data_IF_944452911896
#
_entry.id   IF_944452911896
#
_cell.length_a   1.000
_cell.length_b   1.000
_cell.length_c   1.000
_cell.angle_alpha   90.00
_cell.angle_beta   90.00
_cell.angle_gamma   90.00
#
_symmetry.space_group_name_H-M   'P 1'
#
loop_
_entity.id
_entity.type
_entity.pdbx_description
1 polymer ?
#
# COMPACT_ATOMS: atom_id res chain seq x y z
N UNK A 1 16.69 -19.38 30.27
CA UNK A 1 17.72 -20.20 30.88
C UNK A 1 19.02 -19.48 31.27
N UNK A 2 19.35 -19.25 32.14
CA UNK A 2 20.98 -18.72 32.65
C UNK A 2 21.72 -19.37 31.55
N UNK A 3 22.68 -18.48 31.32
CA UNK A 3 23.60 -18.86 30.84
C UNK A 3 25.21 -18.63 31.20
N UNK A 4 25.03 -17.95 32.33
CA UNK A 4 26.49 -17.07 32.96
C UNK A 4 25.59 -15.99 33.93
N UNK A 5 26.76 -15.75 34.64
CA UNK A 5 27.02 -14.61 35.75
C UNK A 5 27.60 -13.34 35.79
N UNK A 6 26.90 -12.07 35.67
CA UNK A 6 28.25 -10.99 35.25
C UNK A 6 27.87 -10.38 36.56
N UNK A 7 29.07 -10.10 37.28
CA UNK A 7 28.62 -8.69 38.61
C UNK A 7 27.24 -8.93 39.37
N UNK A 8 26.93 -10.52 39.59
CA UNK A 8 25.72 -10.97 40.20
C UNK A 8 24.09 -11.11 39.42
N UNK A 9 24.08 -10.59 38.32
CA UNK A 9 23.23 -10.78 37.53
C UNK A 9 23.45 -11.66 36.04
N UNK A 10 22.39 -13.03 35.93
CA UNK A 10 22.47 -13.51 35.11
C UNK A 10 22.32 -13.25 34.01
N UNK A 11 23.06 -14.08 32.50
CA UNK A 11 22.72 -13.96 31.25
C UNK A 11 21.21 -14.45 30.79
N UNK A 12 20.14 -14.38 29.81
CA UNK A 12 19.04 -14.73 29.53
C UNK A 12 19.49 -15.26 27.95
N UNK A 13 19.59 -16.42 28.29
CA UNK A 13 19.89 -17.82 27.21
C UNK A 13 19.02 -17.58 25.98
N UNK A 14 17.93 -16.54 26.21
CA UNK A 14 17.21 -16.19 24.59
C UNK A 14 17.47 -15.98 23.83
N UNK A 15 18.12 -14.85 24.53
CA UNK A 15 18.69 -13.24 23.45
C UNK A 15 20.36 -14.10 23.33
N UNK A 16 20.90 -14.18 24.07
CA UNK A 16 22.87 -14.34 24.60
C UNK A 16 22.65 -15.79 24.62
N UNK A 17 23.97 -16.21 23.93
CA UNK A 17 24.67 -17.31 23.70
C UNK A 17 26.19 -17.11 24.32
N UNK A 18 26.32 -18.14 25.20
CA UNK A 18 27.98 -18.76 25.63
C UNK A 18 28.13 -19.28 24.79
N UNK A 19 29.52 -19.66 24.05
CA UNK A 19 30.31 -20.08 23.14
C UNK A 19 31.89 -20.19 23.65
N UNK A 20 32.44 -21.10 24.06
CA UNK A 20 33.78 -21.39 24.45
C UNK A 20 34.09 -19.67 25.65
N UNK A 21 33.34 -19.33 26.43
CA UNK A 21 33.61 -18.38 27.49
C UNK A 21 33.24 -16.32 26.39
N UNK A 22 32.89 -17.15 25.57
CA UNK A 22 32.28 -15.67 24.52
C UNK A 22 30.81 -15.39 24.42
N UNK A 23 30.65 -14.15 24.34
CA UNK A 23 28.88 -14.23 24.54
C UNK A 23 28.85 -13.46 22.72
N UNK A 24 27.38 -14.40 22.50
CA UNK A 24 27.20 -13.78 21.34
C UNK A 24 25.61 -14.03 20.56
N UNK A 25 25.44 -13.14 19.29
CA UNK A 25 23.74 -13.52 19.38
C UNK A 25 23.42 -14.27 18.93
N UNK A 26 22.26 -15.06 19.06
CA UNK A 26 21.33 -16.19 17.97
C UNK A 26 22.39 -17.83 18.22
N UNK A 27 23.26 -18.10 18.75
CA UNK A 27 23.94 -18.53 19.03
C UNK A 27 25.31 -19.17 17.62
N UNK A 28 25.54 -17.98 17.05
CA UNK A 28 26.61 -17.99 15.76
C UNK A 28 28.10 -18.31 16.42
N UNK A 29 28.88 -18.88 15.55
CA UNK A 29 30.53 -18.84 16.08
C UNK A 29 30.95 -18.04 16.45
N UNK A 30 31.59 -17.74 18.03
CA UNK A 30 32.24 -16.20 18.54
C UNK A 30 33.85 -16.37 17.43
N UNK A 31 33.34 -15.21 16.82
CA UNK A 31 34.99 -14.46 16.36
C UNK A 31 36.48 -14.81 17.21
N UNK A 32 37.06 -14.57 17.11
CA UNK A 32 38.37 -14.42 17.96
C UNK A 32 38.46 -12.94 18.50
N UNK A 33 37.81 -11.78 17.65
CA UNK A 33 38.39 -10.61 18.36
C UNK A 33 36.91 -10.30 18.98
N UNK A 34 37.15 -9.74 20.61
CA UNK A 34 36.68 -9.42 21.83
C UNK A 34 36.81 -8.13 21.97
N UNK A 35 35.20 -7.49 22.18
CA UNK A 35 35.40 -5.73 22.52
C UNK A 35 35.63 -5.32 23.46
N UNK A 36 35.13 -6.36 24.90
CA UNK A 36 35.20 -6.42 26.08
C UNK A 36 35.71 -7.69 27.04
N UNK A 37 36.01 -7.73 28.43
CA UNK A 37 36.11 -8.69 29.19
C UNK A 37 35.65 -8.12 30.28
N UNK A 38 33.98 -8.84 30.97
CA UNK A 38 33.59 -8.48 32.18
C UNK A 38 33.52 -9.77 32.82
N UNK A 39 34.45 -9.86 34.16
CA UNK A 39 34.57 -10.90 35.51
C UNK A 39 34.94 -12.30 34.44
N UNK A 40 35.68 -12.32 33.44
CA UNK A 40 35.69 -13.15 32.72
C UNK A 40 34.74 -13.77 31.63
N UNK A 41 33.54 -13.38 31.57
CA UNK A 41 33.06 -13.17 30.29
C UNK A 41 32.87 -12.02 28.93
N UNK A 42 33.42 -12.58 28.25
CA UNK A 42 33.95 -11.98 26.69
C UNK A 42 32.85 -11.38 25.53
N UNK A 43 32.94 -10.44 25.37
CA UNK A 43 31.74 -10.04 24.30
C UNK A 43 32.44 -10.06 22.90
N UNK A 44 31.26 -10.53 21.80
CA UNK A 44 31.96 -10.94 20.36
C UNK A 44 31.91 -9.70 19.57
N UNK A 45 32.86 -9.45 19.25
CA UNK A 45 33.00 -8.15 18.18
C UNK A 45 31.95 -8.25 17.02
N UNK A 46 31.76 -9.14 16.80
CA UNK A 46 30.94 -9.12 15.74
C UNK A 46 29.50 -9.06 15.71
N UNK A 47 28.76 -8.59 17.12
CA UNK A 47 27.79 -8.63 17.54
C UNK A 47 27.88 -7.21 18.37
N UNK A 48 28.89 -7.07 19.05
CA UNK A 48 29.13 -5.94 20.01
C UNK A 48 30.31 -5.03 19.61
N UNK A 49 29.77 -3.26 20.12
CA UNK A 49 31.06 -2.68 19.97
C UNK A 49 31.16 -2.43 21.63
N UNK A 50 32.59 -1.27 21.66
CA UNK A 50 32.95 -0.64 22.85
C UNK A 50 33.01 0.60 22.56
N UNK A 51 31.73 1.60 22.87
CA UNK A 51 32.06 2.85 23.18
C UNK A 51 32.35 3.56 24.49
N UNK A 52 33.76 4.34 24.60
CA UNK A 52 34.05 4.35 25.93
C UNK A 52 34.06 3.50 26.79
N UNK A 53 33.58 3.46 27.63
CA UNK A 53 33.15 2.52 28.40
C UNK A 53 31.88 1.59 28.31
N UNK A 54 31.04 1.66 27.43
CA UNK A 54 29.53 1.12 27.22
C UNK A 54 29.67 0.04 26.37
N UNK A 55 29.27 -0.59 26.44
CA UNK A 55 29.15 -2.04 25.88
C UNK A 55 27.55 -1.69 24.86
N UNK A 56 27.41 -2.10 23.98
CA UNK A 56 26.34 -1.52 23.11
C UNK A 56 26.29 -2.60 21.98
N UNK A 57 25.34 -2.50 21.06
CA UNK A 57 25.02 -3.07 19.91
C UNK A 57 25.74 -2.55 18.54
N UNK A 58 26.62 -3.42 17.41
CA UNK A 58 27.62 -3.70 16.87
C UNK A 58 27.48 -1.99 15.98
N UNK A 59 26.10 -2.02 15.69
CA UNK A 59 25.60 -1.09 14.78
C UNK A 59 24.80 0.27 15.26
N UNK A 60 24.74 0.04 16.32
CA UNK A 60 24.43 1.61 17.04
C UNK A 60 25.22 2.74 17.08
N UNK A 61 25.04 3.70 16.40
CA UNK A 61 25.57 4.68 16.00
C UNK A 61 26.17 6.05 17.42
N UNK A 62 25.04 5.77 18.45
CA UNK A 62 25.62 6.73 19.46
C UNK A 62 25.12 5.19 20.96
N UNK A 63 25.53 5.79 21.96
CA UNK A 63 25.08 5.13 23.35
C UNK A 63 23.98 5.77 24.74
N UNK A 64 22.97 5.09 24.92
CA UNK A 64 22.21 5.81 25.94
C UNK A 64 23.16 6.51 27.32
N UNK A 65 22.84 7.23 27.74
CA UNK A 65 23.01 8.20 28.99
C UNK A 65 22.79 7.59 30.14
N UNK A 66 21.60 5.95 29.87
CA UNK A 66 21.41 5.52 30.75
C UNK A 66 21.89 4.01 30.72
N UNK A 67 22.33 3.19 31.59
CA UNK A 67 22.80 2.02 32.04
C UNK A 67 22.08 0.88 32.82
N UNK A 68 21.69 0.14 32.22
CA UNK A 68 20.85 -1.48 33.10
C UNK A 68 22.35 -2.24 34.33
N UNK A 69 23.42 -2.13 33.89
CA UNK A 69 23.93 -3.00 34.71
C UNK A 69 25.57 -2.07 34.65
N UNK A 70 26.24 -2.15 35.85
CA UNK A 70 27.84 -1.86 35.68
C UNK A 70 28.29 -3.60 36.13
N UNK A 71 29.34 -4.02 34.85
CA UNK A 71 29.76 -5.55 34.69
C UNK A 71 31.41 -5.14 34.58
N UNK A 72 31.94 -5.02 36.13
CA UNK A 72 33.31 -5.02 36.17
C UNK A 72 33.99 -3.56 35.98
N UNK A 73 33.53 -2.43 35.74
CA UNK A 73 33.92 -0.84 35.18
C UNK A 73 33.36 -0.98 34.12
N UNK A 74 32.88 -1.77 33.10
CA UNK A 74 31.87 -1.76 31.76
C UNK A 74 30.51 -1.67 32.05
N UNK A 75 29.77 -0.72 31.61
CA UNK A 75 28.25 -0.11 31.37
C UNK A 75 27.95 -0.97 30.09
N UNK A 76 26.46 -1.34 30.77
CA UNK A 76 25.49 -1.73 29.61
C UNK A 76 24.35 -0.63 29.18
N UNK A 77 24.79 -0.60 27.84
CA UNK A 77 23.83 0.38 27.45
C UNK A 77 22.28 0.32 27.28
N UNK A 78 21.24 0.88 28.05
CA UNK A 78 19.96 0.23 28.71
C UNK A 78 19.33 0.80 27.22
N UNK A 79 19.50 1.16 25.94
CA UNK A 79 18.67 1.11 25.00
C UNK A 79 18.62 -0.38 23.95
N UNK A 80 19.86 -1.16 24.33
CA UNK A 80 19.92 -2.58 24.04
C UNK A 80 19.77 -3.40 25.01
N UNK A 81 19.68 -3.20 26.34
CA UNK A 81 20.35 -4.43 27.36
C UNK A 81 18.76 -4.24 28.00
N UNK A 82 18.33 -5.21 28.58
CA UNK A 82 17.30 -4.68 29.59
C UNK A 82 17.47 -5.96 30.71
N UNK A 83 17.37 -5.73 31.89
CA UNK A 83 17.30 -6.71 32.85
C UNK A 83 15.56 -6.71 33.34
N UNK A 84 15.27 -8.75 33.59
CA UNK A 84 13.78 -8.60 33.92
C UNK A 84 14.20 -9.76 34.66
N UNK A 85 12.92 -9.90 36.11
CA UNK A 85 13.29 -10.80 36.92
C UNK A 85 15.14 -11.00 37.55
N UNK A 86 16.14 -10.09 37.18
CA UNK A 86 17.64 -10.86 37.81
C UNK A 86 18.43 -10.94 36.37
N UNK A 87 17.29 -11.24 35.16
CA UNK A 87 18.33 -11.44 33.83
C UNK A 87 18.51 -10.44 33.18
N UNK A 88 19.90 -10.39 32.18
CA UNK A 88 20.01 -9.75 31.37
C UNK A 88 19.83 -10.59 30.32
N UNK A 89 18.89 -9.60 29.07
CA UNK A 89 18.54 -10.19 27.82
C UNK A 89 19.22 -8.57 27.12
N UNK A 90 19.75 -8.91 25.84
CA UNK A 90 19.94 -7.92 24.63
C UNK A 90 19.02 -7.76 23.54
N UNK A 91 18.15 -6.73 23.59
CA UNK A 91 17.39 -6.57 22.77
C UNK A 91 17.87 -5.92 21.41
N UNK A 92 18.10 -6.71 20.53
CA UNK A 92 18.70 -6.52 19.30
C UNK A 92 17.83 -5.92 18.45
N UNK A 93 18.48 -4.57 17.66
CA UNK A 93 18.27 -3.44 17.23
C UNK A 93 17.59 -4.53 15.98
N UNK A 94 16.57 -4.21 15.75
CA UNK A 94 16.07 -4.75 14.69
C UNK A 94 16.22 -3.97 12.74
N UNK A 95 16.95 -4.86 11.97
CA UNK A 95 16.95 -4.80 10.15
C UNK A 95 16.13 -4.97 9.39
N UNK A 96 14.95 -5.28 9.83
CA UNK A 96 13.48 -4.89 9.34
C UNK A 96 13.42 -3.61 8.61
N UNK A 97 13.05 -4.23 7.30
CA UNK A 97 12.87 -2.49 6.59
C UNK A 97 11.75 -2.97 5.68
N UNK A 98 10.90 -3.76 6.14
CA UNK A 98 9.47 -3.85 5.08
C UNK A 98 8.55 -3.18 5.15
N UNK A 99 7.75 -3.10 3.47
CA UNK A 99 6.38 -2.80 4.11
C UNK A 99 5.10 -4.00 4.14
N UNK A 100 4.74 -4.26 4.97
CA UNK A 100 3.59 -5.45 5.39
C UNK A 100 2.82 -5.32 4.34
N UNK A 101 2.02 -4.33 4.53
CA UNK A 101 1.15 -3.84 4.15
C UNK A 101 0.15 -2.19 3.93
N UNK A 102 0.01 -2.37 1.86
CA UNK A 102 0.05 -0.90 1.75
C UNK A 102 -1.05 -1.06 1.28
N UNK A 103 -2.58 0.28 1.93
CA UNK A 103 -3.93 0.07 1.29
C UNK A 103 -4.44 1.91 1.28
N UNK A 104 -5.09 1.79 0.40
CA UNK A 104 -5.46 3.09 -0.02
C UNK A 104 -7.25 2.82 0.32
N UNK A 105 -7.80 3.72 1.39
CA UNK A 105 -8.89 3.52 2.02
C UNK A 105 -9.47 1.86 2.08
N UNK A 106 -10.32 0.84 1.76
CA UNK A 106 -10.24 -0.06 2.07
C UNK A 106 -9.74 -1.33 1.14
N UNK A 107 -9.37 -0.73 -0.24
CA UNK A 107 -8.40 -1.28 -0.98
C UNK A 107 -6.70 -2.08 -1.02
N UNK A 108 -6.80 -3.16 -0.77
CA UNK A 108 -5.06 -3.26 -0.30
C UNK A 108 -4.41 -3.76 -2.11
N UNK A 109 -2.98 -3.19 -1.72
CA UNK A 109 -2.24 -3.07 -2.59
C UNK A 109 -1.27 -4.73 -2.91
N UNK A 110 -1.14 -5.30 -3.79
CA UNK A 110 -0.23 -5.90 -3.78
C UNK A 110 1.26 -5.94 -4.35
N UNK A 111 1.77 -5.84 -2.92
CA UNK A 111 3.10 -6.15 -2.86
C UNK A 111 3.93 -7.60 -3.25
N UNK A 112 5.29 -6.92 -4.50
CA UNK A 112 5.77 -8.13 -4.61
C UNK A 112 7.25 -7.76 -4.92
N UNK A 113 8.27 -7.81 -4.03
CA UNK A 113 9.48 -7.96 -3.45
C UNK A 113 9.12 -6.55 -3.18
N UNK A 114 9.53 -5.12 -3.94
CA UNK A 114 9.96 -3.84 -3.73
C UNK A 114 8.89 -3.21 -4.90
N UNK A 115 7.79 -3.91 -5.39
CA UNK A 115 7.01 -2.86 -5.81
C UNK A 115 5.80 -3.62 -5.08
N UNK A 116 4.79 -2.02 -5.59
CA UNK A 116 3.62 -2.40 -4.89
C UNK A 116 2.56 -1.90 -6.19
N UNK A 117 1.57 -2.43 -6.32
CA UNK A 117 0.36 -2.43 -7.72
C UNK A 117 -1.31 -2.31 -6.84
N UNK A 118 -2.04 -1.28 -6.49
CA UNK A 118 -3.27 -1.29 -6.16
C UNK A 118 -4.06 -1.18 -7.33
N UNK A 119 -5.04 -1.43 -7.51
CA UNK A 119 -6.52 -0.83 -8.69
C UNK A 119 -7.23 -0.63 -7.65
N UNK A 120 -7.60 1.04 -7.92
CA UNK A 120 -9.06 1.51 -7.48
C UNK A 120 -10.09 1.40 -8.26
N UNK A 121 -11.06 1.82 -7.45
CA UNK A 121 -12.38 2.01 -8.42
C UNK A 121 -12.41 2.76 -9.71
N UNK A 122 -13.35 3.19 -10.59
CA UNK A 122 -13.31 3.63 -11.70
C UNK A 122 -13.87 5.04 -11.02
N UNK A 123 -13.35 6.47 -11.50
CA UNK A 123 -13.60 7.61 -11.30
C UNK A 123 -13.19 8.11 -10.15
N UNK A 124 -11.77 7.03 -9.52
CA UNK A 124 -11.56 7.74 -8.19
C UNK A 124 -10.46 8.36 -8.57
N UNK A 125 -10.19 9.81 -8.33
CA UNK A 125 -8.99 10.90 -8.40
C UNK A 125 -7.93 10.46 -7.20
N UNK A 126 -6.73 10.22 -8.08
CA UNK A 126 -5.37 9.80 -7.91
C UNK A 126 -4.54 11.01 -7.09
N UNK A 127 -4.75 12.00 -7.14
CA UNK A 127 -4.44 13.29 -7.09
C UNK A 127 -4.59 13.56 -5.42
N UNK A 128 -5.09 12.77 -4.34
CA UNK A 128 -4.65 13.14 -3.30
C UNK A 128 -5.20 12.13 -2.55
N UNK A 129 -4.66 10.93 -2.59
CA UNK A 129 -5.19 9.71 -1.78
C UNK A 129 -4.10 9.61 -0.54
N UNK A 130 -4.67 9.18 0.32
CA UNK A 130 -3.99 8.71 1.64
C UNK A 130 -3.97 7.28 2.31
N UNK A 131 -2.73 6.90 1.69
CA UNK A 131 -2.45 5.37 1.85
C UNK A 131 -1.92 5.24 3.46
N UNK A 132 -2.68 4.27 3.86
CA UNK A 132 -2.07 3.29 5.02
C UNK A 132 -1.31 2.38 4.95
N UNK A 133 0.05 2.45 5.85
CA UNK A 133 1.20 1.67 5.42
C UNK A 133 1.62 1.27 6.91
N UNK A 134 1.33 -0.61 6.93
CA UNK A 134 2.01 -1.16 8.37
C UNK A 134 3.41 -1.29 8.14
N UNK A 135 4.63 -1.06 8.39
CA UNK A 135 6.23 -1.56 8.06
C UNK A 135 6.61 -2.22 9.28
N UNK A 136 7.84 -3.05 9.11
CA UNK A 136 8.25 -3.93 10.21
C UNK A 136 8.60 -3.16 11.59
N UNK A 137 8.23 -3.58 12.65
CA UNK A 137 8.21 -3.09 13.95
C UNK A 137 9.46 -2.13 14.24
N UNK A 138 9.30 -1.05 14.68
CA UNK A 138 10.34 -0.29 15.27
C UNK A 138 10.90 0.62 14.12
N UNK A 139 10.75 0.05 12.89
CA UNK A 139 10.97 0.91 11.37
C UNK A 139 10.09 2.05 11.35
N UNK A 140 10.81 2.88 10.34
CA UNK A 140 9.91 4.17 9.87
C UNK A 140 9.98 4.20 8.31
N UNK A 141 9.06 4.85 8.05
CA UNK A 141 8.73 5.17 6.68
C UNK A 141 8.86 6.58 6.02
N UNK A 142 9.04 6.50 5.13
CA UNK A 142 9.04 8.24 4.37
C UNK A 142 8.78 7.84 2.76
N UNK A 143 7.68 8.83 2.35
CA UNK A 143 6.86 9.32 3.02
C UNK A 143 5.91 8.89 4.45
N UNK A 144 5.15 9.36 5.14
CA UNK A 144 4.28 9.22 6.38
C UNK A 144 3.28 8.09 6.02
N UNK A 145 2.74 6.87 6.43
CA UNK A 145 1.62 6.42 6.91
C UNK A 145 0.64 7.95 6.49
N UNK A 146 -0.42 7.83 5.53
CA UNK A 146 -1.57 8.99 6.18
C UNK A 146 -1.10 10.01 5.35
N UNK A 147 -0.10 10.26 4.80
CA UNK A 147 0.12 11.49 4.08
C UNK A 147 -0.09 11.54 2.65
N UNK A 148 -1.02 12.56 2.52
CA UNK A 148 -1.76 12.99 0.87
C UNK A 148 -0.61 12.89 0.38
N UNK A 149 -0.51 12.08 -1.33
CA UNK A 149 0.06 12.28 -1.78
C UNK A 149 -0.95 11.96 -3.43
N UNK A 150 0.20 12.13 -4.10
CA UNK A 150 -0.29 12.06 -5.97
C UNK A 150 0.05 11.09 -6.38
N UNK A 151 -0.62 10.05 -6.89
CA UNK A 151 -0.50 8.96 -7.58
C UNK A 151 -0.55 8.90 -9.06
N UNK A 152 -0.70 9.69 -9.69
CA UNK A 152 -0.60 10.16 -10.79
C UNK A 152 0.79 9.80 -11.58
N UNK A 153 1.89 9.39 -11.20
CA UNK A 153 2.89 8.93 -11.40
C UNK A 153 3.14 7.60 -10.54
N UNK A 154 3.88 6.61 -10.61
CA UNK A 154 4.30 5.97 -8.90
C UNK A 154 5.07 6.90 -8.38
N UNK A 155 4.92 6.76 -7.08
CA UNK A 155 4.97 7.35 -6.31
C UNK A 155 6.96 6.11 -5.07
N UNK A 156 7.49 6.79 -4.39
CA UNK A 156 8.52 5.78 -4.01
C UNK A 156 8.34 6.30 -2.04
N UNK A 157 8.00 5.38 -1.81
CA UNK A 157 8.51 5.07 -0.03
C UNK A 157 9.77 4.39 0.33
N UNK A 158 10.41 4.54 1.35
CA UNK A 158 11.52 4.65 1.81
C UNK A 158 11.36 3.97 3.34
N UNK A 159 11.50 2.75 3.75
CA UNK A 159 11.88 2.06 4.83
C UNK A 159 12.68 2.30 5.40
N UNK A 160 13.47 2.86 6.47
CA UNK A 160 14.33 2.67 7.39
C UNK A 160 14.12 2.43 8.45
N UNK A 161 14.55 0.73 8.72
CA UNK A 161 15.02 -0.26 9.89
C UNK A 161 15.06 0.71 11.49
N UNK A 162 14.66 0.33 12.86
CA UNK A 162 15.25 0.67 14.16
C UNK A 162 16.77 0.52 13.57
N UNK A 163 17.96 0.32 13.11
CA UNK A 163 19.09 0.32 12.84
C UNK A 163 19.82 1.66 12.17
N UNK A 164 18.57 2.35 12.17
CA UNK A 164 18.75 3.80 11.14
C UNK A 164 19.36 3.83 10.04
N UNK A 165 20.13 2.90 9.56
CA UNK A 165 21.08 2.54 8.64
C UNK A 165 19.95 1.94 7.57
N UNK A 166 19.84 0.47 7.64
CA UNK A 166 19.00 -0.20 6.67
C UNK A 166 17.90 0.24 6.23
N UNK A 167 18.26 0.27 4.79
CA UNK A 167 16.97 0.84 4.13
C UNK A 167 15.99 -0.35 3.07
N UNK A 168 15.41 -0.24 2.52
CA UNK A 168 14.02 -0.53 1.62
C UNK A 168 13.59 0.40 0.62
N UNK A 169 13.35 0.55 -0.64
CA UNK A 169 12.89 1.82 -1.11
C UNK A 169 11.68 0.81 -1.84
N UNK A 170 10.78 1.15 -1.96
CA UNK A 170 9.33 0.51 -2.26
C UNK A 170 8.94 1.48 -3.46
N UNK A 171 8.36 1.11 -4.70
CA UNK A 171 7.61 1.52 -5.61
C UNK A 171 5.95 1.13 -5.80
N UNK A 172 5.44 2.26 -5.53
CA UNK A 172 3.97 2.26 -5.36
C UNK A 172 3.24 2.92 -6.75
N UNK A 173 2.73 1.73 -7.55
CA UNK A 173 1.60 2.29 -9.14
C UNK A 173 0.35 2.09 -8.34
N UNK A 174 -0.21 3.14 -8.59
CA UNK A 174 -1.63 3.23 -8.47
C UNK A 174 -2.32 3.20 -10.06
N UNK A 175 -3.46 2.80 -10.34
CA UNK A 175 -4.36 2.36 -11.70
C UNK A 175 -5.78 2.33 -10.78
N UNK A 176 -6.75 3.28 -11.74
CA UNK A 176 -7.83 3.15 -11.76
C UNK A 176 -8.54 2.30 -12.61
N UNK A 177 -9.63 1.49 -12.46
CA UNK A 177 -10.11 0.58 -13.11
C UNK A 177 -11.23 1.32 -13.89
N UNK A 178 -11.34 0.47 -15.15
CA UNK A 178 -11.94 1.33 -16.29
C UNK A 178 -13.63 1.03 -15.94
N UNK A 179 -14.21 1.98 -15.97
CA UNK A 179 -15.71 2.25 -15.66
C UNK A 179 -16.96 0.73 -16.57
N UNK A 180 -17.86 0.57 -15.36
CA UNK A 180 -18.59 -0.45 -15.61
C UNK A 180 -20.18 0.13 -16.61
N UNK A 181 -20.21 1.28 -16.18
CA UNK A 181 -21.09 2.30 -16.45
C UNK A 181 -21.40 2.06 -18.12
N UNK A 182 -22.58 2.11 -18.51
CA UNK A 182 -22.70 1.54 -19.74
C UNK A 182 -24.72 2.39 -20.22
N UNK A 183 -24.65 3.31 -19.60
CA UNK A 183 -26.49 3.99 -19.77
C UNK A 183 -26.04 4.92 -20.68
N UNK A 184 -27.55 4.90 -21.08
CA UNK A 184 -27.64 6.23 -22.29
C UNK A 184 -28.58 7.11 -21.56
N UNK A 185 -28.18 8.23 -21.08
CA UNK A 185 -28.19 9.26 -19.89
C UNK A 185 -29.53 10.48 -20.64
N UNK A 186 -29.23 10.88 -21.98
CA UNK A 186 -29.78 11.26 -22.58
C UNK A 186 -29.89 10.78 -24.26
N UNK A 187 -31.33 10.75 -25.19
CA UNK A 187 -31.85 10.60 -25.54
C UNK A 187 -32.81 12.01 -26.40
N UNK A 188 -31.87 11.84 -28.06
CA UNK A 188 -33.38 13.16 -28.35
C UNK A 188 -33.21 13.18 -30.24
N UNK A 189 -34.16 13.20 -30.63
CA UNK A 189 -34.52 13.52 -32.33
C UNK A 189 -35.01 15.03 -32.15
N UNK A 190 -33.87 15.79 -33.49
CA UNK A 190 -34.09 17.14 -33.68
C UNK A 190 -34.16 17.94 -32.18
N UNK A 191 -35.90 18.65 -31.55
CA UNK A 191 -35.94 19.17 -30.38
C UNK A 191 -37.24 18.36 -29.44
N UNK A 192 -36.69 17.11 -29.93
CA UNK A 192 -37.85 16.40 -29.05
C UNK A 192 -37.18 14.94 -28.55
N UNK A 193 -37.37 15.25 -26.71
CA UNK A 193 -36.71 14.37 -26.12
C UNK A 193 -37.26 13.35 -25.98
N UNK A 194 -36.14 12.48 -26.04
CA UNK A 194 -36.41 10.88 -25.44
C UNK A 194 -36.82 10.67 -24.08
N UNK A 195 -38.18 9.87 -23.48
CA UNK A 195 -38.11 9.29 -22.42
C UNK A 195 -37.72 7.78 -21.57
N UNK A 196 -36.78 8.32 -21.38
CA UNK A 196 -35.87 7.23 -20.76
C UNK A 196 -36.61 6.25 -19.77
N UNK A 197 -36.71 5.08 -19.71
CA UNK A 197 -37.45 4.04 -18.79
C UNK A 197 -37.15 2.80 -18.72
N UNK A 198 -36.01 2.30 -17.87
CA UNK A 198 -35.17 1.19 -17.88
C UNK A 198 -34.53 0.99 -18.94
N UNK A 199 -34.86 0.32 -19.84
CA UNK A 199 -33.90 0.07 -21.24
C UNK A 199 -35.15 0.40 -22.67
N UNK A 200 -36.15 0.90 -22.33
CA UNK A 200 -36.91 1.75 -23.32
C UNK A 200 -36.58 3.14 -23.14
N UNK A 201 -37.04 3.39 -24.69
CA UNK A 201 -36.47 5.05 -24.85
C UNK A 201 -37.87 5.51 -25.82
N UNK A 202 -38.91 5.84 -25.69
CA UNK A 202 -39.93 6.61 -26.26
C UNK A 202 -39.66 8.21 -26.32
N UNK A 203 -39.75 8.46 -28.13
CA UNK A 203 -39.70 9.84 -28.58
C UNK A 203 -40.77 10.04 -29.03
N UNK A 204 -41.55 11.30 -28.96
CA UNK A 204 -42.44 11.96 -30.15
C UNK A 204 -42.50 12.65 -30.69
N UNK A 205 -42.09 12.70 -32.14
CA UNK A 205 -41.90 13.80 -33.11
C UNK A 205 -42.37 14.11 -33.68
N UNK A 206 -42.60 15.90 -34.20
CA UNK A 206 -43.85 16.63 -34.48
C UNK A 206 -44.57 15.96 -35.56
N UNK A 207 -45.89 16.35 -35.67
CA UNK A 207 -46.99 15.81 -36.98
C UNK A 207 -46.22 16.02 -38.39
N UNK A 208 -46.73 15.06 -38.90
CA UNK A 208 -45.19 15.55 -40.41
C UNK A 208 -44.13 14.98 -40.18
N UNK A 209 -43.73 14.56 -39.38
CA UNK A 209 -42.16 14.00 -39.43
C UNK A 209 -42.17 12.68 -40.10
N UNK A 210 -41.13 13.16 -41.51
CA UNK A 210 -40.74 11.31 -41.49
C UNK A 210 -39.82 10.76 -40.62
N UNK A 211 -39.74 9.25 -40.20
CA UNK A 211 -39.68 8.70 -39.49
C UNK A 211 -38.32 7.78 -40.18
N UNK A 212 -38.35 7.91 -41.61
CA UNK A 212 -37.42 6.76 -41.90
C UNK A 212 -36.08 7.33 -42.13
N UNK A 213 -35.50 8.54 -41.96
CA UNK A 213 -34.03 9.12 -42.04
C UNK A 213 -34.09 10.13 -40.72
N UNK A 214 -33.91 9.50 -39.49
CA UNK A 214 -33.78 10.32 -38.31
C UNK A 214 -32.30 10.31 -37.43
N UNK A 215 -31.64 11.20 -37.25
CA UNK A 215 -30.50 11.19 -36.61
C UNK A 215 -30.33 11.74 -35.20
N UNK A 216 -30.48 10.53 -34.06
CA UNK A 216 -30.46 11.24 -32.51
C UNK A 216 -29.56 11.57 -32.06
N UNK A 217 -29.70 12.46 -31.50
CA UNK A 217 -28.30 12.63 -30.50
C UNK A 217 -28.47 12.11 -28.97
N UNK A 218 -27.35 11.37 -28.75
CA UNK A 218 -27.54 10.19 -27.61
C UNK A 218 -26.23 10.84 -26.95
N UNK A 219 -26.40 10.61 -25.17
CA UNK A 219 -25.87 10.90 -24.51
C UNK A 219 -25.52 9.69 -23.12
N UNK A 220 -24.11 9.01 -23.74
CA UNK A 220 -24.19 8.25 -23.23
C UNK A 220 -23.16 8.49 -21.58
N UNK A 221 -22.83 7.13 -20.37
CA UNK A 221 -22.16 7.25 -19.10
C UNK A 221 -20.36 7.51 -20.36
N UNK A 222 -19.72 8.31 -18.63
CA UNK A 222 -18.25 8.46 -19.33
C UNK A 222 -17.82 7.39 -19.68
N UNK A 223 -16.85 7.35 -20.78
CA UNK A 223 -16.09 6.78 -21.27
C UNK A 223 -16.90 5.56 -22.55
N UNK A 224 -18.07 5.80 -22.02
CA UNK A 224 -18.75 4.58 -22.72
C UNK A 224 -19.16 4.68 -24.32
N UNK A 225 -19.46 3.49 -25.21
CA UNK A 225 -20.06 4.29 -26.74
C UNK A 225 -21.29 3.78 -26.85
N UNK A 226 -21.66 3.90 -27.88
CA UNK A 226 -22.82 3.68 -28.74
C UNK A 226 -22.85 2.75 -29.83
N UNK A 227 -23.83 2.25 -30.33
CA UNK A 227 -23.66 1.26 -31.70
C UNK A 227 -25.34 1.60 -31.66
N UNK A 228 -26.11 1.52 -32.73
CA UNK A 228 -25.70 3.31 -33.90
C UNK A 228 -24.82 4.29 -33.09
N UNK A 229 -23.83 5.03 -33.60
CA UNK A 229 -23.65 6.08 -33.38
C UNK A 229 -24.75 6.84 -33.04
N UNK A 230 -24.87 8.19 -31.97
CA UNK A 230 -24.79 9.09 -32.10
C UNK A 230 -25.03 9.98 -33.53
N UNK A 231 -25.99 10.45 -33.58
CA UNK A 231 -26.05 11.45 -35.00
C UNK A 231 -25.99 10.78 -36.59
N UNK A 232 -25.92 9.43 -36.49
CA UNK A 232 -26.07 8.43 -37.45
C UNK A 232 -27.57 8.05 -37.88
N UNK A 233 -28.18 8.29 -39.31
CA UNK A 233 -29.15 8.06 -39.63
C UNK A 233 -29.62 7.23 -39.59
N UNK A 234 -30.92 6.08 -38.87
CA UNK A 234 -31.74 5.62 -38.71
C UNK A 234 -33.35 5.64 -39.55
N UNK A 235 -33.68 4.21 -39.45
CA UNK A 235 -35.10 4.30 -39.46
C UNK A 235 -36.14 3.76 -38.55
N UNK A 236 -36.92 4.70 -38.26
CA UNK A 236 -37.48 4.31 -36.86
C UNK A 236 -38.95 3.94 -37.30
N UNK A 237 -39.60 3.18 -38.59
CA UNK A 237 -40.86 2.90 -38.66
C UNK A 237 -40.81 1.48 -38.03
N UNK A 238 -40.19 0.87 -37.60
CA UNK A 238 -39.83 -0.42 -36.39
C UNK A 238 -39.30 0.66 -35.18
N UNK A 239 -39.39 -0.08 -34.02
CA UNK A 239 -38.11 0.26 -32.95
C UNK A 239 -36.58 -0.66 -33.33
N UNK A 240 -35.73 0.55 -32.95
CA UNK A 240 -34.41 0.25 -33.49
C UNK A 240 -33.79 0.11 -31.83
N UNK A 241 -32.77 -0.96 -32.16
CA UNK A 241 -31.95 -1.34 -30.77
C UNK A 241 -30.52 -0.54 -30.79
N UNK A 242 -30.35 0.15 -29.36
CA UNK A 242 -28.81 0.44 -29.44
C UNK A 242 -28.10 -0.11 -28.37
N UNK A 243 -26.96 -0.30 -28.67
CA UNK A 243 -26.17 -0.95 -27.87
C UNK A 243 -25.19 -0.24 -27.07
N UNK A 244 -25.02 -0.07 -25.46
CA UNK A 244 -23.89 0.79 -25.01
C UNK A 244 -23.01 -0.26 -24.64
N UNK A 245 -21.80 0.46 -24.88
CA UNK A 245 -21.04 -0.71 -23.86
C UNK A 245 -19.80 0.09 -23.14
N UNK A 246 -19.75 -0.36 -22.03
CA UNK A 246 -19.05 0.85 -21.31
C UNK A 246 -17.07 0.72 -21.46
N UNK A 247 -16.37 1.68 -20.38
CA UNK A 247 -15.30 1.90 -21.39
C UNK A 247 -14.17 0.72 -20.50
N UNK A 248 -14.41 -0.60 -20.25
CA UNK A 248 -14.30 -1.55 -19.39
C UNK A 248 -13.73 -2.86 -20.80
N UNK A 249 -14.91 -1.99 -21.78
CA UNK A 249 -15.14 -2.53 -23.46
C UNK A 249 -15.83 -3.99 -23.33
N UNK A 250 -16.48 -4.31 -22.32
CA UNK A 250 -17.05 -6.24 -21.99
C UNK A 250 -18.52 -5.90 -21.60
N UNK A 251 -19.09 -4.99 -20.26
CA UNK A 251 -20.21 -4.76 -20.41
C UNK A 251 -20.69 -3.73 -21.35
N UNK A 252 -21.86 -4.31 -21.55
CA UNK A 252 -23.09 -3.68 -22.43
C UNK A 252 -24.10 -3.84 -21.85
N UNK A 253 -25.11 -2.41 -22.33
CA UNK A 253 -26.50 -2.77 -22.03
C UNK A 253 -27.08 -2.46 -23.44
N UNK A 254 -28.00 -3.17 -23.98
CA UNK A 254 -28.75 -2.72 -24.95
C UNK A 254 -30.62 -1.94 -24.75
N UNK A 255 -31.23 -1.00 -25.35
CA UNK A 255 -31.69 -0.17 -25.05
C UNK A 255 -32.26 0.10 -26.75
N UNK A 256 -33.91 -0.07 -26.23
CA UNK A 256 -35.26 -0.52 -27.54
C UNK A 256 -35.86 0.94 -27.56
N UNK A 257 -35.71 1.91 -28.62
CA UNK A 257 -36.04 3.20 -28.90
C UNK A 257 -36.69 3.04 -29.72
N UNK A 258 -38.58 3.44 -29.52
CA UNK A 258 -39.72 3.65 -30.42
C UNK A 258 -39.63 5.57 -30.82
N UNK A 259 -40.49 5.72 -31.77
CA UNK A 259 -40.51 7.16 -32.02
C UNK A 259 -41.78 6.65 -32.30
N UNK A 260 -42.79 7.89 -32.09
CA UNK A 260 -43.90 8.05 -32.22
C UNK A 260 -44.44 9.28 -33.05
N UNK A 261 -45.33 9.23 -34.02
CA UNK A 261 -45.53 10.63 -34.78
C UNK A 261 -46.60 11.54 -33.90
N UNK A 262 -47.08 12.76 -33.46
CA UNK A 262 -48.11 13.37 -32.54
C UNK A 262 -48.96 13.14 -34.17
N UNK A 263 -50.46 13.84 -33.26
CA UNK A 263 -51.44 13.83 -33.79
C UNK A 263 -51.84 15.33 -34.19
N UNK A 264 -52.19 15.30 -35.32
CA UNK A 264 -52.94 16.69 -35.74
C UNK A 264 -53.51 17.69 -35.00
#
# INVERSE_FOLDING_TARGET
MSIAKCGGIQLDGSTLKMVNGIITLDGGNPTSAVVANCGGIRFDATYFKKIGKVITDKKATAVSEQFVADCGGLLLDADHFTITDGKLAFDKIDSGCDIISFKIDDVSGTISDTDIAITLPAGTDVTKLKPTITISKDATVSPKSGTQKDFTNPVQYVVTAEDGTTKKTYTVTVTVAASTACDITAFSIGNAEGIIDGTNIAVEVPYGTAVTALAPTITVSEGATVSPTSGTEQDFTDAVTYTVTAEDEETTKAYTVTVTVAEE
#
